data_IF_690220664244
#
_entry.id   IF_690220664244
#
_cell.length_a   1.000
_cell.length_b   1.000
_cell.length_c   1.000
_cell.angle_alpha   90.00
_cell.angle_beta   90.00
_cell.angle_gamma   90.00
#
_symmetry.space_group_name_H-M   'P 1'
#
loop_
_entity.id
_entity.type
_entity.pdbx_description
1 polymer ?
#
# COMPACT_ATOMS: atom_id res chain seq x y z
N UNK A 1 -1.74 13.77 6.10
CA UNK A 1 -1.89 12.30 6.83
C UNK A 1 -1.47 12.15 8.29
N UNK A 2 0.04 12.23 8.42
CA UNK A 2 0.35 11.66 9.76
C UNK A 2 0.25 13.09 11.03
N UNK A 3 -0.04 14.20 10.67
CA UNK A 3 -0.21 15.01 11.96
C UNK A 3 -1.83 15.02 12.34
N UNK A 4 -2.87 14.07 10.89
CA UNK A 4 -4.13 13.91 12.16
C UNK A 4 -4.74 12.91 12.47
N UNK A 5 -3.86 11.97 12.59
CA UNK A 5 -3.82 10.93 12.90
C UNK A 5 -4.33 10.09 14.68
N UNK A 6 -3.97 11.32 15.14
CA UNK A 6 -4.86 11.50 16.40
C UNK A 6 -6.49 11.66 16.21
N UNK A 7 -6.75 13.13 15.45
CA UNK A 7 -7.69 13.31 14.91
C UNK A 7 -9.14 12.67 14.29
N UNK A 8 -8.00 11.73 13.54
CA UNK A 8 -8.74 11.02 12.28
C UNK A 8 -7.84 9.30 12.21
N UNK A 9 -8.19 8.41 13.46
CA UNK A 9 -7.05 7.52 13.79
C UNK A 9 -7.84 6.53 12.37
N UNK A 10 -8.97 6.38 12.47
CA UNK A 10 -9.73 5.34 11.31
C UNK A 10 -9.68 4.68 10.29
N UNK A 11 -9.15 6.79 9.47
CA UNK A 11 -9.45 6.59 8.22
C UNK A 11 -7.91 7.07 7.96
N UNK A 12 -6.87 7.21 8.92
CA UNK A 12 -5.63 7.30 8.84
C UNK A 12 -4.77 6.21 8.24
N UNK A 13 -4.50 5.33 7.11
CA UNK A 13 -4.15 4.38 7.29
C UNK A 13 -1.69 4.52 7.01
N UNK A 14 -1.82 3.99 7.59
CA UNK A 14 -0.34 3.61 7.54
C UNK A 14 0.75 2.09 7.71
N UNK A 15 1.83 1.90 7.43
CA UNK A 15 2.23 0.46 7.48
C UNK A 15 1.72 -0.97 6.61
N UNK A 16 0.86 -0.25 5.45
CA UNK A 16 0.20 -1.05 4.63
C UNK A 16 1.44 -1.93 4.04
N UNK A 17 2.62 -1.68 3.99
CA UNK A 17 3.92 -2.47 3.74
C UNK A 17 3.58 -3.62 4.60
N UNK A 18 3.51 -3.74 5.49
CA UNK A 18 2.65 -5.00 6.41
C UNK A 18 1.77 -6.03 6.00
N UNK A 19 1.41 -5.50 4.98
CA UNK A 19 0.13 -6.14 4.02
C UNK A 19 0.45 -6.58 2.71
N UNK A 20 0.92 -5.96 2.02
CA UNK A 20 1.29 -6.00 0.97
C UNK A 20 1.97 -7.40 0.38
N UNK A 21 1.21 -8.43 -0.79
CA UNK A 21 1.75 -9.55 -1.32
C UNK A 21 1.54 -10.55 -0.12
N UNK A 22 0.24 -10.56 1.28
CA UNK A 22 0.37 -11.27 2.35
C UNK A 22 -1.39 -12.01 1.75
N UNK A 23 -1.69 -13.16 2.75
CA UNK A 23 -2.83 -13.24 2.54
C UNK A 23 -3.47 -12.39 3.54
N UNK A 24 -5.12 -12.48 3.71
CA UNK A 24 -5.98 -11.82 5.18
C UNK A 24 -5.48 -12.95 6.14
N UNK A 25 -5.90 -14.40 6.43
CA UNK A 25 -5.63 -15.25 7.07
C UNK A 25 -3.87 -15.78 7.61
N UNK A 26 -2.79 -15.15 7.06
CA UNK A 26 -1.74 -14.84 7.39
C UNK A 26 -1.21 -14.63 8.74
N UNK A 27 -0.97 -15.21 10.06
CA UNK A 27 -0.97 -14.72 11.29
C UNK A 27 -0.05 -13.67 11.39
N UNK A 28 0.49 -12.97 10.93
CA UNK A 28 0.73 -12.28 10.88
C UNK A 28 0.15 -10.79 10.64
N UNK A 29 -0.67 -11.12 9.71
CA UNK A 29 -1.41 -10.08 9.14
C UNK A 29 -2.73 -9.73 10.60
N UNK A 30 -3.16 -11.07 10.76
CA UNK A 30 -4.14 -11.45 12.01
C UNK A 30 -3.20 -10.53 13.53
N UNK A 31 -2.25 -10.52 13.27
CA UNK A 31 -1.66 -10.16 14.22
C UNK A 31 -1.56 -8.98 14.32
N UNK A 32 -1.01 -8.07 13.20
CA UNK A 32 -1.06 -6.56 13.00
C UNK A 32 -2.26 -5.95 12.85
N UNK A 33 -3.05 -6.48 12.49
CA UNK A 33 -4.49 -5.93 12.53
C UNK A 33 -4.83 -5.47 14.43
N UNK A 34 -4.53 -5.86 15.60
CA UNK A 34 -5.04 -5.90 16.38
C UNK A 34 -4.29 -4.76 16.94
N UNK A 35 -3.27 -4.05 16.22
CA UNK A 35 -3.05 -3.22 16.88
C UNK A 35 -3.02 -1.60 15.97
N UNK A 36 -3.86 -1.59 15.02
CA UNK A 36 -3.85 -0.42 14.18
C UNK A 36 -5.42 -0.27 14.26
N UNK A 37 -5.80 1.09 14.30
CA UNK A 37 -6.98 1.88 14.46
C UNK A 37 -7.90 1.57 13.03
N UNK A 38 -7.58 1.44 11.99
CA UNK A 38 -8.31 1.14 10.79
C UNK A 38 -8.97 -0.21 10.57
N UNK A 39 -9.83 -0.44 9.64
CA UNK A 39 -10.31 -1.86 10.30
C UNK A 39 -9.62 -2.17 8.50
N UNK A 40 -9.28 -3.99 8.35
CA UNK A 40 -8.91 -4.81 7.40
C UNK A 40 -9.86 -6.31 7.52
N UNK A 41 -10.32 -5.97 5.94
CA UNK A 41 -10.99 -7.36 5.92
C UNK A 41 -10.63 -8.45 4.72
N UNK A 42 -10.97 -9.65 4.84
CA UNK A 42 -10.86 -10.35 3.82
C UNK A 42 -11.42 -10.05 1.88
N UNK A 43 -10.62 -9.72 1.14
CA UNK A 43 -11.29 -9.34 -0.16
C UNK A 43 -11.26 -10.45 -1.04
N UNK A 44 -10.83 -10.18 -2.25
CA UNK A 44 -10.58 -11.45 -3.59
C UNK A 44 -9.87 -12.49 -3.13
N UNK A 45 -10.11 -13.86 -3.22
CA UNK A 45 -9.01 -14.66 -3.64
C UNK A 45 -7.75 -14.88 -4.14
N UNK A 46 -6.60 -14.96 -3.89
CA UNK A 46 -5.28 -15.04 -4.39
C UNK A 46 -4.31 -15.58 -4.10
N UNK A 47 -3.78 -16.25 -4.42
CA UNK A 47 -3.20 -17.77 -4.34
C UNK A 47 -3.47 -18.25 -3.58
N UNK A 48 -4.69 -18.72 -3.26
CA UNK A 48 -5.21 -19.41 -2.50
C UNK A 48 -5.73 -19.18 -1.19
N UNK A 49 -5.81 -17.54 -0.98
CA UNK A 49 -6.09 -17.30 0.21
C UNK A 49 -6.91 -16.10 -0.05
N UNK A 50 -7.99 -15.17 1.17
CA UNK A 50 -8.26 -13.93 0.56
C UNK A 50 -6.90 -12.52 0.39
N UNK A 51 -7.21 -11.96 0.08
CA UNK A 51 -6.43 -10.32 -0.15
C UNK A 51 -6.75 -9.74 1.17
N UNK A 52 -5.95 -9.03 1.79
CA UNK A 52 -6.76 -8.11 2.92
C UNK A 52 -6.50 -7.00 2.10
N UNK A 53 -8.16 -6.25 2.65
CA UNK A 53 -8.33 -4.86 2.24
C UNK A 53 -8.44 -3.84 3.50
N UNK A 54 -8.36 -2.88 3.04
CA UNK A 54 -7.93 -1.86 3.86
C UNK A 54 -9.00 -1.10 3.60
N UNK A 55 -10.13 -0.78 4.97
CA UNK A 55 -11.28 -0.53 4.89
C UNK A 55 -10.92 1.45 5.17
N UNK A 56 -11.76 2.00 4.01
CA UNK A 56 -11.63 3.76 4.87
C UNK A 56 -12.98 4.87 4.75
N UNK A 57 -13.73 5.56 5.21
CA UNK A 57 -14.63 6.43 4.93
C UNK A 57 -13.95 7.36 4.42
N UNK A 58 -14.40 7.76 2.67
CA UNK A 58 -13.77 8.68 2.24
C UNK A 58 -14.99 9.58 1.17
N UNK A 59 -14.96 10.78 1.47
CA UNK A 59 -16.49 11.41 1.00
C UNK A 59 -17.68 10.77 1.37
N UNK A 60 -17.93 10.19 2.53
CA UNK A 60 -19.02 9.76 3.31
C UNK A 60 -19.45 8.44 2.73
N UNK A 61 -18.28 7.75 1.75
CA UNK A 61 -18.55 6.31 1.39
C UNK A 61 -17.42 5.45 1.64
N UNK A 62 -17.86 4.41 2.26
CA UNK A 62 -16.90 3.39 2.57
C UNK A 62 -15.92 3.25 1.20
N UNK A 63 -15.06 2.50 1.09
CA UNK A 63 -13.75 2.36 0.57
C UNK A 63 -12.80 1.61 0.99
N UNK A 64 -12.50 0.31 0.30
CA UNK A 64 -11.54 -0.87 0.44
C UNK A 64 -10.75 -0.27 -0.55
N UNK A 65 -9.17 -0.93 0.09
CA UNK A 65 -8.33 -0.47 -0.71
C UNK A 65 -7.19 -1.21 -0.73
N UNK A 66 -6.79 -2.54 -1.90
CA UNK A 66 -5.70 -3.12 -1.27
C UNK A 66 -4.06 -2.63 -0.92
N UNK A 67 -3.70 -3.13 -0.70
CA UNK A 67 -2.23 -2.56 -0.03
C UNK A 67 -1.14 -1.79 -1.11
N UNK A 68 -1.25 -2.32 -2.33
CA UNK A 68 -0.30 -1.83 -3.44
C UNK A 68 -0.88 -0.44 -3.91
N UNK A 69 -2.71 -0.31 -3.76
CA UNK A 69 -2.99 0.89 -3.72
C UNK A 69 -2.80 2.08 -2.93
N UNK A 70 -2.88 1.91 -1.42
CA UNK A 70 -2.10 2.64 -0.40
C UNK A 70 -0.99 3.17 -0.65
N UNK A 71 0.02 1.41 -1.01
CA UNK A 71 1.32 2.06 -1.79
C UNK A 71 1.55 3.12 -3.19
N UNK A 72 0.65 3.00 -3.70
CA UNK A 72 0.88 3.66 -5.17
C UNK A 72 0.34 5.49 -4.82
N UNK A 73 -0.31 5.54 -4.04
CA UNK A 73 -0.77 6.61 -3.39
C UNK A 73 0.75 7.46 -2.67
N UNK A 74 1.34 6.65 -1.96
CA UNK A 74 2.57 7.18 -1.30
C UNK A 74 3.70 7.52 -2.14
N UNK A 75 3.57 6.52 -3.39
CA UNK A 75 4.86 6.84 -4.57
C UNK A 75 4.28 7.98 -5.47
N UNK A 76 3.04 8.21 -5.80
CA UNK A 76 2.65 9.26 -6.70
C UNK A 76 2.98 10.52 -6.12
N UNK A 77 3.14 10.72 -4.62
CA UNK A 77 3.26 11.77 -3.84
C UNK A 77 4.92 11.74 -3.87
N UNK A 78 5.89 10.55 -3.73
CA UNK A 78 7.13 10.96 -3.73
C UNK A 78 7.44 11.10 -5.81
N UNK A 79 7.41 10.64 -6.41
CA UNK A 79 7.05 11.17 -8.05
C UNK A 79 7.18 12.77 -8.05
N UNK A 80 5.86 13.22 -7.41
CA UNK A 80 5.56 14.52 -7.45
C UNK A 80 6.81 15.39 -6.79
N UNK A 81 6.58 14.64 -5.75
CA UNK A 81 8.27 15.76 -5.39
C UNK A 81 9.58 15.77 -5.80
N UNK A 82 9.58 14.78 -6.82
CA UNK A 82 10.67 14.50 -8.00
C UNK A 82 10.71 15.04 -8.91
N UNK A 83 9.57 14.96 -9.15
CA UNK A 83 8.99 16.59 -10.50
C UNK A 83 9.27 17.82 -10.40
N UNK A 84 8.72 18.30 -9.10
CA UNK A 84 8.60 19.48 -8.58
C UNK A 84 10.15 19.72 -9.07
N UNK A 85 11.11 19.47 -7.47
CA UNK A 85 12.91 19.63 -7.76
C UNK A 85 13.09 19.22 -9.27
N UNK A 86 13.16 18.21 -10.18
CA UNK A 86 13.84 18.56 -11.14
C UNK A 86 12.92 19.03 -12.65
N UNK A 87 11.77 19.63 -12.44
CA UNK A 87 11.30 20.78 -13.61
C UNK A 87 10.83 19.97 -14.75
N UNK A 88 10.31 18.66 -14.49
CA UNK A 88 9.94 17.60 -15.49
C UNK A 88 9.65 16.47 -15.08
N UNK A 89 8.69 15.19 -15.94
CA UNK A 89 8.34 14.63 -15.66
C UNK A 89 9.21 13.14 -15.18
N UNK A 90 8.70 12.87 -13.95
CA UNK A 90 10.01 11.28 -13.78
C UNK A 90 9.01 9.33 -14.30
N UNK A 91 9.05 9.30 -15.18
CA UNK A 91 8.69 8.20 -15.31
C UNK A 91 9.46 6.77 -15.11
N UNK A 92 10.56 6.56 -15.03
CA UNK A 92 11.51 5.45 -14.60
C UNK A 92 11.72 5.62 -13.29
N UNK A 93 11.63 3.87 -12.33
CA UNK A 93 12.24 4.44 -10.97
C UNK A 93 13.06 2.87 -10.86
N UNK A 94 13.41 2.57 -9.56
CA UNK A 94 14.04 1.87 -8.88
C UNK A 94 13.29 2.10 -7.64
N UNK A 95 12.49 0.85 -7.09
CA UNK A 95 11.51 0.82 -5.70
C UNK A 95 12.60 -0.06 -4.75
N UNK A 96 13.33 0.21 -3.79
CA UNK A 96 13.96 -0.85 -3.14
C UNK A 96 12.49 -1.92 -2.25
N UNK A 97 13.01 -3.04 -1.85
CA UNK A 97 12.26 -3.86 -0.68
C UNK A 97 13.00 -4.74 0.20
N UNK A 98 12.58 -5.07 1.43
CA UNK A 98 13.57 -6.14 2.10
C UNK A 98 13.97 -7.03 1.40
N UNK A 99 15.15 -7.42 1.66
CA UNK A 99 15.59 -9.02 1.13
C UNK A 99 15.04 -10.28 1.26
N UNK A 100 13.95 -10.15 2.22
CA UNK A 100 13.18 -11.21 2.93
C UNK A 100 11.97 -11.47 2.35
N UNK A 101 11.40 -10.19 1.44
CA UNK A 101 10.62 -10.33 0.94
C UNK A 101 10.20 -11.73 -0.62
N UNK A 102 8.76 -12.11 -0.54
CA UNK A 102 8.57 -13.38 -1.05
C UNK A 102 8.31 -12.21 -2.81
N UNK A 103 7.72 -13.31 -3.45
CA UNK A 103 7.94 -13.06 -4.90
C UNK A 103 6.61 -12.47 -5.28
N UNK A 104 5.65 -12.72 -4.21
CA UNK A 104 4.25 -11.78 -4.63
C UNK A 104 4.30 -11.10 -4.06
N UNK A 105 5.28 -10.52 -2.70
CA UNK A 105 5.88 -8.80 -1.82
C UNK A 105 6.42 -8.14 -3.12
N UNK A 106 7.50 -8.49 -3.69
CA UNK A 106 8.10 -8.04 -4.78
C UNK A 106 7.26 -7.91 -5.80
N UNK A 107 6.14 -8.40 -6.35
CA UNK A 107 5.20 -8.17 -7.46
C UNK A 107 4.27 -7.30 -7.27
N UNK A 108 3.72 -7.61 -5.84
CA UNK A 108 2.82 -6.26 -5.52
C UNK A 108 3.17 -5.15 -5.47
N UNK A 109 4.43 -4.91 -4.88
CA UNK A 109 5.43 -3.89 -4.80
C UNK A 109 5.32 -2.96 -6.33
N UNK A 110 5.97 -3.84 -6.87
CA UNK A 110 5.85 -3.48 -8.27
C UNK A 110 4.69 -2.97 -9.41
N UNK A 111 3.54 -3.58 -8.66
CA UNK A 111 2.46 -3.17 -9.16
C UNK A 111 1.81 -2.02 -8.71
N UNK A 112 1.95 -1.59 -7.11
CA UNK A 112 2.11 -0.25 -6.77
C UNK A 112 2.81 0.82 -7.43
N UNK A 113 3.72 0.59 -8.10
CA UNK A 113 4.70 1.44 -8.97
C UNK A 113 4.31 1.83 -10.15
N UNK A 114 3.78 0.70 -10.57
CA UNK A 114 2.87 0.46 -11.72
C UNK A 114 1.30 1.72 -11.82
N UNK A 115 0.72 1.30 -10.79
CA UNK A 115 -0.62 1.94 -10.78
C UNK A 115 -0.34 3.84 -10.18
N UNK A 116 1.09 3.78 -9.59
CA UNK A 116 1.78 4.93 -9.48
C UNK A 116 2.14 5.54 -10.78
N UNK A 117 1.63 5.19 -12.07
CA UNK A 117 2.50 5.65 -13.28
C UNK A 117 4.08 5.72 -13.46
N UNK A 118 4.76 4.60 -12.70
CA UNK A 118 6.12 4.54 -13.30
C UNK A 118 6.31 3.35 -14.10
N UNK A 119 7.54 2.87 -14.66
CA UNK A 119 8.05 2.16 -14.69
C UNK A 119 9.38 1.71 -14.38
N UNK A 120 9.17 0.66 -13.69
CA UNK A 120 9.66 -0.07 -12.28
C UNK A 120 10.42 -1.36 -13.13
N UNK A 121 12.13 -0.12 -13.05
CA UNK A 121 13.32 -1.02 -13.80
C UNK A 121 13.64 -2.38 -12.64
N UNK A 122 13.40 -1.99 -11.33
CA UNK A 122 14.08 -3.27 -10.35
C UNK A 122 13.32 -2.64 -9.58
N UNK A 123 13.06 -3.94 -8.55
CA UNK A 123 13.13 -4.01 -7.33
C UNK A 123 13.49 -4.91 -6.59
#
# INVERSE_FOLDING_TARGET
>A
AKNQAGINPTNTVFDAKRLIGRRFNDATVQNDMKLWPFKVIPGPVIDGGHKPMIVATYKGQEKQFAAEEISSMVLQKMKAIAEAFMGTEVKNAVITVPAYFTDSQRSATKDAGVIAGLNVLRI
#
